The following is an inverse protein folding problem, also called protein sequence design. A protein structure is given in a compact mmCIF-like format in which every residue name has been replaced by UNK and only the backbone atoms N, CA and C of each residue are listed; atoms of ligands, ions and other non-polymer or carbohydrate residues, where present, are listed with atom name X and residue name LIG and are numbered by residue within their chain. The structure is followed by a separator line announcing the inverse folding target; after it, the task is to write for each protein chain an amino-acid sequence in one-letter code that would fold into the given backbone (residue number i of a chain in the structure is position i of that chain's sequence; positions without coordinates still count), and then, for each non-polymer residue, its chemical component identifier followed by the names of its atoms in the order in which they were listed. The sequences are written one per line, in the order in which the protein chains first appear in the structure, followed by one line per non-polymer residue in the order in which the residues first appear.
data_IF_878609979370
#
_entry.id   IF_878609979370
#
_cell.length_a   1.000
_cell.length_b   1.000
_cell.length_c   1.000
_cell.angle_alpha   90.00
_cell.angle_beta   90.00
_cell.angle_gamma   90.00
#
_symmetry.space_group_name_H-M   'P 1'
#
loop_
_entity.id
_entity.type
_entity.pdbx_description
1 polymer ?
#
# COMPACT_ATOMS: atom_id res chain seq x y z
N UNK A 1 -2.14 -15.84 20.02
CA UNK A 1 -2.06 -14.86 21.08
C UNK A 1 -0.52 -13.80 21.18
N UNK A 2 -0.16 -13.17 20.79
CA UNK A 2 0.54 -11.78 20.86
C UNK A 2 0.89 -11.08 19.55
N UNK A 3 0.14 -10.44 18.96
CA UNK A 3 0.69 -9.48 18.01
C UNK A 3 -0.22 -8.24 17.81
N UNK A 4 -0.64 -7.51 18.70
CA UNK A 4 -1.58 -6.33 18.97
C UNK A 4 -0.29 -5.41 18.93
N UNK A 5 0.32 -5.63 17.38
CA UNK A 5 1.60 -4.05 17.96
C UNK A 5 0.67 -2.91 17.88
N UNK A 6 1.58 -1.84 18.33
CA UNK A 6 0.64 -0.62 18.53
C UNK A 6 0.27 -0.07 17.48
N UNK A 7 -0.79 -0.61 16.62
CA UNK A 7 -1.45 0.18 15.54
C UNK A 7 -1.33 1.85 15.46
N UNK A 8 -0.66 2.67 15.04
CA UNK A 8 -0.46 4.13 14.98
C UNK A 8 -2.03 4.58 15.09
N UNK A 9 -2.80 5.72 15.61
CA UNK A 9 -3.47 5.91 15.91
C UNK A 9 -4.09 6.62 14.65
N UNK A 10 -3.29 6.48 13.34
CA UNK A 10 -3.91 6.74 11.96
C UNK A 10 -3.73 5.84 11.09
N UNK A 11 -4.21 5.31 10.04
CA UNK A 11 -3.83 4.27 9.11
C UNK A 11 -4.10 4.89 7.85
N UNK A 12 -3.41 4.31 7.13
CA UNK A 12 -3.76 5.29 5.37
C UNK A 12 -3.97 3.98 4.68
N UNK A 13 -4.56 3.59 3.58
CA UNK A 13 -4.71 2.61 2.79
C UNK A 13 -4.80 3.20 1.56
N UNK A 14 -3.54 2.64 0.99
CA UNK A 14 -3.28 2.54 -0.85
C UNK A 14 -3.70 1.69 -1.51
N UNK A 15 -3.97 0.50 -1.32
CA UNK A 15 -4.03 -0.89 -1.83
C UNK A 15 -5.74 -1.00 -2.16
N UNK A 16 -5.98 -1.01 -3.00
CA UNK A 16 -7.33 -1.04 -3.87
C UNK A 16 -8.17 0.34 -3.59
N UNK A 17 -7.30 1.84 -3.12
CA UNK A 17 -7.68 2.98 -3.33
C UNK A 17 -7.59 3.64 -2.45
N UNK A 18 -7.52 5.39 -2.17
CA UNK A 18 -7.08 5.97 -0.91
C UNK A 18 -7.97 5.85 0.25
N UNK A 19 -7.66 4.95 1.16
CA UNK A 19 -8.27 6.07 2.74
C UNK A 19 -7.85 6.27 3.56
N UNK A 20 -7.73 7.14 4.25
CA UNK A 20 -7.69 7.68 5.79
C UNK A 20 -8.66 7.85 7.08
N UNK A 21 -7.85 6.62 7.67
CA UNK A 21 -8.83 6.28 9.37
C UNK A 21 -7.84 6.67 10.13
N UNK A 22 -8.77 7.44 11.13
CA UNK A 22 -8.24 7.44 12.37
C UNK A 22 -8.66 6.78 13.57
N UNK A 23 -7.94 6.44 14.56
CA UNK A 23 -9.05 5.63 15.94
C UNK A 23 -9.21 6.95 17.18
N UNK A 24 -10.42 6.67 17.22
CA UNK A 24 -10.82 8.15 18.03
C UNK A 24 -10.42 6.92 19.39
N UNK A 25 -10.37 7.90 20.47
CA UNK A 25 -10.44 7.17 22.37
C UNK A 25 -11.36 5.91 22.90
N UNK A 26 -12.39 6.03 21.51
CA UNK A 26 -13.28 5.07 21.81
C UNK A 26 -12.85 3.71 20.78
N UNK A 27 -11.84 3.61 20.36
CA UNK A 27 -11.24 2.57 19.34
C UNK A 27 -12.39 2.35 18.08
N UNK A 28 -13.09 3.17 17.86
CA UNK A 28 -13.30 3.37 16.36
C UNK A 28 -12.78 4.02 15.58
N UNK A 29 -12.20 3.25 14.19
CA UNK A 29 -12.02 3.67 13.45
C UNK A 29 -13.11 4.69 12.22
N UNK A 30 -12.69 5.37 12.32
CA UNK A 30 -13.16 6.91 11.31
C UNK A 30 -12.81 7.10 9.85
N UNK A 31 -13.38 7.00 8.69
CA UNK A 31 -12.80 7.38 7.56
C UNK A 31 -12.93 8.99 7.83
N UNK A 32 -11.71 9.89 7.43
CA UNK A 32 -11.51 11.23 7.58
C UNK A 32 -11.28 11.94 5.85
N UNK A 33 -12.40 12.11 5.70
CA UNK A 33 -12.82 12.72 3.74
C UNK A 33 -11.86 13.70 3.89
N UNK A 34 -10.95 14.00 3.20
CA UNK A 34 -10.23 14.51 2.24
C UNK A 34 -10.31 15.51 1.48
N UNK A 35 -9.64 16.83 0.79
CA UNK A 35 -9.58 17.56 -0.26
C UNK A 35 -8.60 16.36 -1.09
N UNK A 36 -8.92 16.13 -2.84
CA UNK A 36 -7.71 15.01 -3.29
C UNK A 36 -6.33 15.71 -3.35
N UNK A 37 -5.84 17.09 -3.43
CA UNK A 37 -4.95 17.56 -2.83
C UNK A 37 -4.12 17.28 -1.86
N UNK A 38 -4.75 17.09 -1.04
CA UNK A 38 -4.56 16.41 0.60
C UNK A 38 -4.36 14.81 0.26
N UNK A 39 -5.27 14.03 -0.38
CA UNK A 39 -4.92 12.50 -0.30
C UNK A 39 -3.52 12.70 -0.99
N UNK A 40 -3.41 13.16 -2.38
CA UNK A 40 -2.10 13.36 -2.53
C UNK A 40 -0.92 13.46 -2.25
N UNK A 41 -0.67 14.33 -1.12
CA UNK A 41 0.32 14.36 -1.16
C UNK A 41 0.51 13.23 0.78
N UNK A 42 -0.71 13.24 1.06
CA UNK A 42 -0.25 11.68 1.96
C UNK A 42 -0.19 10.53 1.50
N UNK A 43 -0.68 9.94 -0.03
CA UNK A 43 -0.41 9.11 -0.53
C UNK A 43 1.24 9.14 -1.28
N UNK A 44 1.34 10.00 -1.70
CA UNK A 44 2.75 10.12 -2.08
C UNK A 44 3.94 9.98 -0.86
N UNK A 45 3.43 10.81 0.42
CA UNK A 45 4.30 10.42 1.47
C UNK A 45 4.48 8.87 2.14
N UNK A 46 3.58 8.16 2.14
CA UNK A 46 3.00 7.40 2.32
C UNK A 46 3.69 5.64 1.38
N UNK A 47 3.69 6.09 -0.25
CA UNK A 47 4.81 5.48 -0.90
C UNK A 47 6.42 6.04 -0.64
N UNK A 48 6.51 6.64 -0.43
CA UNK A 48 8.16 6.84 -0.64
C UNK A 48 8.88 6.52 0.73
N UNK A 49 7.93 6.47 1.60
CA UNK A 49 8.60 5.81 3.06
C UNK A 49 9.96 6.96 3.63
N UNK A 50 10.26 7.86 2.86
CA UNK A 50 11.53 8.60 3.78
C UNK A 50 10.94 10.34 3.62
N UNK A 51 11.33 10.93 4.30
CA UNK A 51 10.93 12.38 4.36
C UNK A 51 11.49 13.12 3.20
N UNK A 52 10.82 14.01 1.91
CA UNK A 52 11.09 14.24 1.14
C UNK A 52 11.29 15.93 0.91
N UNK A 53 12.25 16.66 0.08
CA UNK A 53 12.19 17.83 0.26
C UNK A 53 10.74 18.22 -0.17
N UNK A 54 10.73 19.73 0.20
CA UNK A 54 8.72 20.19 -0.23
C UNK A 54 8.91 20.60 -1.35
N UNK A 55 10.19 21.41 -1.39
CA UNK A 55 9.99 21.62 -3.16
C UNK A 55 9.68 20.39 -4.74
N UNK A 56 10.36 19.52 -4.21
CA UNK A 56 10.05 18.05 -4.80
C UNK A 56 9.13 17.76 -5.04
N UNK A 57 8.20 17.73 -3.51
CA UNK A 57 6.97 17.28 -3.52
C UNK A 57 5.36 17.75 -4.03
N UNK A 58 6.13 19.11 -4.25
CA UNK A 58 5.40 20.23 -4.95
C UNK A 58 5.43 20.35 -6.28
N UNK A 59 7.02 19.91 -6.83
CA UNK A 59 6.86 19.73 -8.47
C UNK A 59 6.48 18.34 -8.90
N UNK A 60 6.36 17.38 -7.81
CA UNK A 60 5.83 15.85 -8.13
C UNK A 60 4.49 15.99 -8.56
N UNK A 61 4.05 16.61 -7.37
CA UNK A 61 2.26 16.41 -6.96
C UNK A 61 1.95 17.54 -8.47
N UNK A 62 2.06 18.63 -8.27
CA UNK A 62 1.86 19.53 -9.44
C UNK A 62 3.15 19.83 -10.96
N UNK A 63 3.18 18.92 -11.35
CA UNK A 63 4.02 19.23 -12.66
C UNK A 63 3.72 20.35 -13.64
N UNK A 64 2.51 20.36 -14.03
CA UNK A 64 1.71 21.26 -15.00
C UNK A 64 1.75 22.66 -14.64
N UNK A 65 2.19 23.02 -13.30
CA UNK A 65 2.01 24.50 -12.71
C UNK A 65 3.35 24.99 -12.40
N UNK A 66 3.70 25.95 -12.95
CA UNK A 66 5.26 26.77 -12.16
C UNK A 66 5.55 26.53 -10.93
N UNK A 67 6.67 26.84 -10.78
CA UNK A 67 6.93 26.42 -9.38
C UNK A 67 6.24 26.93 -8.09
N UNK A 68 5.82 28.88 -8.37
CA UNK A 68 5.28 29.40 -7.32
C UNK A 68 3.98 28.83 -7.03
N UNK A 69 2.61 27.94 -8.01
CA UNK A 69 2.40 27.39 -7.94
C UNK A 69 2.26 26.55 -7.05
N UNK A 70 2.77 25.48 -7.57
CA UNK A 70 3.07 23.93 -7.00
C UNK A 70 3.11 24.46 -5.51
N UNK A 71 3.87 25.43 -5.35
CA UNK A 71 4.15 25.75 -3.79
C UNK A 71 3.14 26.17 -2.81
N UNK A 72 2.26 26.92 -3.32
CA UNK A 72 1.11 27.31 -2.99
C UNK A 72 0.11 26.35 -2.89
N UNK A 73 0.10 25.28 -4.03
CA UNK A 73 -1.16 24.17 -3.96
C UNK A 73 -0.40 23.00 -2.69
N UNK A 74 0.88 22.97 -2.82
CA UNK A 74 1.26 22.54 -1.45
C UNK A 74 0.79 22.71 -0.12
N UNK A 75 1.48 24.27 0.09
CA UNK A 75 0.87 24.83 1.17
C UNK A 75 -0.69 24.29 1.71
N UNK A 76 -1.66 24.42 0.84
CA UNK A 76 -2.83 24.30 0.53
C UNK A 76 -3.33 23.10 1.04
N UNK A 77 -2.51 22.06 0.57
CA UNK A 77 -3.00 20.61 0.76
C UNK A 77 -2.13 20.29 2.05
N UNK A 78 -1.54 20.67 2.91
CA UNK A 78 -0.83 20.53 4.20
C UNK A 78 -1.79 21.41 4.83
N UNK A 79 -1.98 22.38 4.91
CA UNK A 79 -2.77 22.71 5.65
C UNK A 79 -4.02 22.45 6.14
N UNK A 80 -5.01 21.90 4.99
CA UNK A 80 -5.92 20.96 5.25
C UNK A 80 -5.53 19.68 5.76
N UNK A 81 -4.48 19.46 5.95
CA UNK A 81 -4.11 17.97 6.55
C UNK A 81 -3.71 18.17 8.13
N UNK A 82 -3.16 19.00 7.94
CA UNK A 82 -3.08 19.60 9.91
C UNK A 82 -4.01 19.92 10.33
N UNK A 83 -5.36 20.49 9.54
CA UNK A 83 -6.10 20.86 10.72
C UNK A 83 -6.91 19.46 10.55
N UNK A 84 -7.04 18.71 9.88
CA UNK A 84 -8.16 17.52 9.95
C UNK A 84 -7.12 16.29 10.36
N UNK A 85 -5.95 16.37 10.17
CA UNK A 85 -5.06 14.62 10.78
C UNK A 85 -3.87 15.09 11.52
N UNK A 86 -3.53 16.39 12.75
CA UNK A 86 -2.86 16.68 13.16
C UNK A 86 -1.88 15.87 13.50
N UNK A 87 -0.65 15.82 13.36
CA UNK A 87 0.44 14.53 14.15
C UNK A 87 0.35 13.36 12.53
N UNK A 88 -0.08 14.06 11.66
CA UNK A 88 0.34 12.79 10.53
C UNK A 88 1.46 12.95 9.38
N UNK A 89 1.66 14.05 9.15
CA UNK A 89 3.02 14.74 8.48
C UNK A 89 4.19 15.20 9.57
N UNK A 90 4.77 14.61 9.49
CA UNK A 90 6.71 15.17 10.30
C UNK A 90 7.33 16.78 9.13
N UNK A 91 7.34 17.60 10.10
CA UNK A 91 8.14 18.99 9.09
C UNK A 91 9.57 18.41 9.75
N UNK A 92 10.54 18.49 8.99
CA UNK A 92 11.86 18.53 9.78
C UNK A 92 12.69 18.91 8.86
N UNK A 93 13.23 20.40 8.95
CA UNK A 93 14.65 20.82 8.45
C UNK A 93 13.85 21.46 6.96
N UNK A 94 12.89 21.13 6.75
CA UNK A 94 12.06 21.56 5.49
C UNK A 94 11.78 20.37 4.65
N UNK A 95 12.01 19.30 5.21
CA UNK A 95 11.52 18.07 4.88
C UNK A 95 10.23 17.68 4.97
N UNK A 96 9.35 16.83 4.24
CA UNK A 96 8.13 16.31 4.96
C UNK A 96 8.12 15.06 4.74
N UNK A 97 7.63 14.19 5.89
CA UNK A 97 7.56 12.90 5.69
C UNK A 97 6.37 12.46 6.78
N UNK A 98 6.08 11.16 6.65
CA UNK A 98 4.64 11.00 7.83
C UNK A 98 5.71 10.56 8.99
N UNK A 99 4.35 10.72 9.92
CA UNK A 99 5.38 10.11 11.45
C UNK A 99 5.35 9.23 11.78
N UNK A 100 6.00 8.31 12.23
CA UNK A 100 6.60 6.70 12.18
C UNK A 100 5.52 6.05 12.69
N UNK A 101 4.43 6.52 13.72
CA UNK A 101 3.13 5.93 14.32
C UNK A 101 2.41 6.31 13.46
N UNK A 102 2.17 6.36 11.85
CA UNK A 102 1.06 6.00 10.66
C UNK A 102 0.99 4.99 10.15
N UNK A 103 0.28 4.25 10.73
CA UNK A 103 0.08 2.52 9.41
C UNK A 103 -0.29 3.32 8.31
N UNK A 104 0.92 2.15 7.08
CA UNK A 104 0.73 2.37 5.95
C UNK A 104 0.29 1.08 5.53
N UNK A 105 -0.69 0.65 4.92
CA UNK A 105 -1.43 -0.93 4.51
C UNK A 105 -0.20 -1.18 3.19
N UNK A 106 0.14 -0.82 2.55
CA UNK A 106 1.35 -1.13 1.47
C UNK A 106 2.49 -1.37 2.16
N UNK A 107 2.77 -0.97 3.39
CA UNK A 107 4.32 -1.18 4.00
C UNK A 107 3.60 -2.04 4.82
N UNK A 108 2.79 -2.69 5.48
CA UNK A 108 2.35 -3.77 6.32
C UNK A 108 2.13 -5.22 5.68
N UNK A 109 1.52 -4.96 3.97
CA UNK A 109 1.83 -6.25 3.14
C UNK A 109 2.92 -6.66 2.26
N UNK A 110 4.14 -5.32 2.56
CA UNK A 110 5.15 -5.55 1.52
C UNK A 110 5.94 -6.42 3.02
N UNK A 111 5.86 -6.06 4.00
CA UNK A 111 6.31 -6.90 5.40
C UNK A 111 6.13 -7.87 5.19
N UNK A 112 4.90 -8.17 5.76
CA UNK A 112 4.06 -9.42 5.31
C UNK A 112 4.22 -10.52 3.82
N UNK A 113 4.67 -10.28 3.44
CA UNK A 113 5.02 -10.88 1.92
C UNK A 113 6.58 -11.33 2.03
N UNK A 114 7.79 -10.25 2.68
CA UNK A 114 8.42 -10.82 3.35
C UNK A 114 8.63 -12.11 4.39
N UNK A 115 8.26 -11.85 4.92
CA UNK A 115 7.51 -12.96 6.67
C UNK A 115 7.06 -14.64 5.89
N UNK A 116 6.28 -14.34 4.29
CA UNK A 116 4.77 -15.57 4.27
C UNK A 116 6.42 -16.65 4.00
N UNK A 117 7.95 -16.35 3.80
CA UNK A 117 8.45 -17.65 4.25
C UNK A 117 8.84 -18.64 5.12
N UNK A 118 8.44 -17.53 6.24
CA UNK A 118 8.62 -18.28 7.77
C UNK A 118 7.40 -18.65 8.35
N UNK A 119 6.06 -17.82 7.83
CA UNK A 119 5.09 -17.45 8.81
C UNK A 119 4.70 -19.46 8.49
N UNK A 120 4.16 -20.04 9.25
CA UNK A 120 3.63 -21.45 9.30
C UNK A 120 1.87 -21.41 9.31
N UNK A 121 1.71 -20.50 9.88
CA UNK A 121 -0.10 -20.41 9.93
C UNK A 121 -0.97 -20.00 8.53
N UNK A 122 -1.92 -19.83 7.90
CA UNK A 122 -2.09 -19.79 6.61
C UNK A 122 -3.77 -19.42 6.84
N UNK A 123 -4.52 -19.12 8.20
CA UNK A 123 -5.49 -19.23 8.55
C UNK A 123 -6.23 -17.64 7.60
N UNK A 124 -5.14 -16.64 7.74
CA UNK A 124 -5.98 -15.42 6.68
C UNK A 124 -5.34 -15.74 5.09
N UNK A 125 -5.15 -16.68 4.62
CA UNK A 125 -4.45 -16.98 3.22
C UNK A 125 -5.51 -16.05 2.00
N UNK A 126 -6.95 -16.54 2.31
CA UNK A 126 -7.85 -16.23 1.01
C UNK A 126 -7.99 -14.12 1.28
N UNK A 127 -7.67 -13.96 2.76
CA UNK A 127 -7.63 -12.04 2.93
C UNK A 127 -6.04 -11.92 2.09
N UNK A 128 -5.39 -12.05 2.27
CA UNK A 128 -3.97 -11.85 1.56
C UNK A 128 -3.52 -12.21 0.25
N UNK A 129 -4.82 -13.47 -0.67
CA UNK A 129 -4.55 -13.11 -2.00
C UNK A 129 -5.45 -12.00 -2.33
N UNK A 130 -6.79 -11.80 -1.67
CA UNK A 130 -7.22 -10.79 -2.18
C UNK A 130 -6.37 -9.80 -1.74
N UNK A 131 -5.98 -8.94 -0.99
CA UNK A 131 -5.20 -7.92 -1.24
C UNK A 131 -3.91 -7.48 -2.06
N UNK A 132 -3.12 -9.20 -2.19
CA UNK A 132 -2.37 -9.57 -3.28
C UNK A 132 -2.86 -9.00 -4.72
N UNK A 133 -4.06 -9.44 -4.97
CA UNK A 133 -4.47 -9.46 -5.97
C UNK A 133 -4.87 -8.19 -6.27
N UNK A 134 -4.65 -6.65 -5.69
CA UNK A 134 -5.27 -5.20 -5.71
C UNK A 134 -4.04 -4.83 -5.85
N UNK A 135 -4.04 -3.96 -6.64
CA UNK A 135 -3.01 -2.50 -7.17
C UNK A 135 -3.14 -1.11 -5.95
N UNK A 136 -1.82 -1.05 -5.95
CA UNK A 136 -1.98 0.73 -5.37
C UNK A 136 -2.44 1.46 -6.06
N UNK A 137 -3.69 1.93 -5.27
CA UNK A 137 -4.28 3.60 -5.74
C UNK A 137 -4.58 3.24 -7.36
N UNK A 138 -5.88 2.39 -7.52
CA UNK A 138 -5.82 1.76 -8.78
C UNK A 138 -6.43 3.09 -10.06
N UNK A 139 -7.47 4.11 -9.33
CA UNK A 139 -8.00 4.76 -9.74
C UNK A 139 -6.96 6.34 -10.11
N UNK A 140 -5.80 6.02 -9.74
CA UNK A 140 -5.00 7.69 -9.93
C UNK A 140 -4.00 7.18 -11.26
N UNK A 141 -3.75 8.15 -12.02
CA UNK A 141 -2.88 8.59 -13.08
C UNK A 141 -1.56 9.16 -12.99
N UNK A 142 -1.37 9.38 -11.38
CA UNK A 142 -0.06 9.91 -11.22
C UNK A 142 1.52 9.53 -11.85
N UNK A 143 2.45 10.23 -13.01
CA UNK A 143 3.79 9.37 -13.31
C UNK A 143 4.37 8.60 -11.98
N UNK A 144 4.76 9.37 -10.48
CA UNK A 144 5.11 8.96 -9.63
C UNK A 144 4.75 7.48 -9.40
N UNK A 145 3.26 6.68 -9.36
CA UNK A 145 2.47 5.56 -9.52
C UNK A 145 3.46 4.74 -10.55
N UNK A 146 4.24 5.46 -11.53
CA UNK A 146 4.22 3.88 -12.04
C UNK A 146 5.29 3.30 -11.49
N UNK A 147 6.09 3.91 -10.89
CA UNK A 147 7.35 3.42 -10.48
C UNK A 147 6.99 2.58 -8.98
N UNK A 148 6.15 3.41 -8.30
CA UNK A 148 5.39 2.70 -7.34
C UNK A 148 4.89 0.91 -7.12
N UNK A 149 3.65 1.20 -8.38
CA UNK A 149 3.42 -0.11 -9.24
C UNK A 149 4.19 -0.95 -9.46
N UNK A 150 5.02 -0.57 -10.14
CA UNK A 150 5.96 -1.73 -10.63
C UNK A 150 6.64 -2.43 -9.52
N UNK A 151 7.38 -1.60 -8.41
CA UNK A 151 7.91 -2.03 -7.36
C UNK A 151 6.81 -2.91 -5.97
N UNK A 152 5.74 -2.46 -6.41
CA UNK A 152 4.64 -3.04 -5.88
C UNK A 152 4.06 -4.73 -6.79
N UNK A 153 3.94 -4.99 -7.72
CA UNK A 153 3.64 -5.53 -8.63
C UNK A 153 4.85 -6.78 -8.46
N UNK A 154 5.82 -6.87 -8.57
CA UNK A 154 6.95 -7.51 -8.32
C UNK A 154 6.60 -8.07 -7.08
N UNK A 155 6.42 -7.24 -6.02
CA UNK A 155 6.04 -7.72 -4.35
C UNK A 155 4.97 -8.55 -4.22
N UNK A 156 3.70 -8.48 -5.38
CA UNK A 156 2.69 -8.92 -4.93
C UNK A 156 2.41 -10.40 -5.67
N UNK A 157 3.25 -10.65 -6.73
CA UNK A 157 3.41 -11.40 -7.54
C UNK A 157 4.42 -12.34 -7.15
N UNK A 158 5.44 -12.04 -6.13
CA UNK A 158 6.27 -13.22 -5.45
C UNK A 158 4.99 -13.77 -4.31
N UNK A 159 4.66 -13.05 -4.11
CA UNK A 159 3.80 -13.26 -2.54
C UNK A 159 2.68 -14.10 -2.67
N UNK A 160 1.95 -14.13 -4.04
CA UNK A 160 1.06 -15.17 -4.70
C UNK A 160 1.63 -16.33 -5.09
N UNK A 161 2.97 -16.38 -5.39
CA UNK A 161 3.33 -17.53 -5.92
C UNK A 161 3.45 -18.51 -4.66
N UNK A 162 4.18 -17.95 -3.67
CA UNK A 162 4.65 -18.67 -2.34
C UNK A 162 3.06 -19.05 -2.02
N UNK A 163 2.20 -17.89 -1.93
CA UNK A 163 0.68 -18.82 -1.38
C UNK A 163 0.51 -19.40 -2.07
N UNK A 164 -0.05 -19.63 -3.31
CA UNK A 164 -0.11 -20.81 -3.91
C UNK A 164 0.58 -22.03 -3.78
N UNK A 165 2.04 -22.26 -3.66
CA UNK A 165 2.67 -23.25 -3.31
C UNK A 165 2.60 -23.88 -1.96
N UNK A 166 2.47 -22.85 -1.09
CA UNK A 166 2.42 -23.18 0.34
C UNK A 166 0.86 -23.81 0.77
N UNK A 167 -0.21 -23.17 -0.22
CA UNK A 167 -1.22 -23.67 -0.24
C UNK A 167 -1.82 -25.45 -0.49
N UNK A 168 -0.84 -25.55 -1.42
CA UNK A 168 -1.10 -26.69 -2.42
C UNK A 168 -0.53 -27.78 -1.69
N UNK A 169 0.61 -27.80 -0.78
CA UNK A 169 1.56 -28.58 -0.05
C UNK A 169 0.76 -28.60 1.95
N UNK A 170 -0.31 -27.87 1.64
CA UNK A 170 -0.98 -28.02 2.69
C UNK A 170 -2.53 -28.57 2.23
N UNK A 171 -2.63 -29.39 1.13
CA UNK A 171 -4.37 -29.31 0.77
C UNK A 171 -5.34 -28.41 0.53
N UNK A 172 -4.67 -27.61 0.71
CA UNK A 172 -5.77 -26.20 0.22
C UNK A 172 -5.95 -25.69 -0.82
N UNK A 173 -6.03 -27.14 -1.76
CA UNK A 173 -6.05 -26.85 -3.29
C UNK A 173 -6.92 -25.44 -4.11
N UNK A 174 -8.08 -25.41 -3.60
CA UNK A 174 -9.39 -24.09 -3.94
C UNK A 174 -8.06 -22.99 -3.85
N UNK A 175 -7.86 -22.58 -2.53
CA UNK A 175 -7.34 -21.12 -2.11
C UNK A 175 -5.77 -21.07 -3.00
N UNK A 176 -5.10 -22.47 -3.07
CA UNK A 176 -3.74 -22.18 -4.26
C UNK A 176 -4.41 -21.55 -5.40
N UNK A 177 -5.18 -22.52 -6.21
CA UNK A 177 -5.79 -22.26 -7.45
C UNK A 177 -6.33 -20.72 -7.31
N UNK A 178 -6.38 -19.99 -6.83
CA UNK A 178 -6.99 -18.78 -6.33
C UNK A 178 -5.95 -17.60 -6.47
N UNK A 179 -4.64 -17.99 -5.78
CA UNK A 179 -3.52 -17.36 -5.85
C UNK A 179 -2.87 -17.49 -6.97
N UNK A 180 -2.66 -18.49 -7.53
CA UNK A 180 -2.20 -18.61 -8.92
C UNK A 180 -3.02 -17.90 -10.19
N UNK A 181 -4.00 -17.90 -9.92
CA UNK A 181 -4.86 -17.30 -11.29
C UNK A 181 -4.90 -15.75 -11.00
N UNK A 182 -4.53 -15.19 -9.64
CA UNK A 182 -4.71 -14.11 -9.44
C UNK A 182 -3.16 -13.31 -9.86
N UNK A 183 -2.37 -14.25 -9.56
CA UNK A 183 -0.86 -13.86 -10.01
C UNK A 183 -0.56 -13.73 -11.65
N UNK A 184 -1.20 -15.15 -12.51
CA UNK A 184 -1.50 -14.75 -13.93
C UNK A 184 -1.95 -13.73 -14.24
N UNK A 185 -3.29 -13.23 -13.58
CA UNK A 185 -3.95 -12.20 -14.17
C UNK A 185 -3.03 -10.79 -13.81
N UNK A 186 -2.25 -10.85 -13.19
CA UNK A 186 -1.10 -9.33 -12.88
C UNK A 186 -0.01 -9.54 -14.23
N UNK A 187 -0.04 -10.60 -13.99
CA UNK A 187 1.60 -11.18 -15.14
C UNK A 187 0.85 -12.37 -15.69
N UNK A 188 0.35 -11.99 -17.25
CA UNK A 188 0.11 -13.35 -17.92
C UNK A 188 1.60 -13.88 -18.60
N UNK A 189 2.44 -13.26 -19.11
CA UNK A 189 3.43 -13.66 -19.45
C UNK A 189 4.59 -14.44 -18.82
N UNK A 190 4.53 -14.56 -17.58
CA UNK A 190 5.51 -14.97 -16.57
C UNK A 190 5.40 -16.43 -16.39
N UNK A 191 5.66 -16.89 -16.73
CA UNK A 191 6.52 -18.63 -16.80
C UNK A 191 6.02 -19.09 -15.87
N UNK A 192 6.81 -18.30 -14.42
CA UNK A 192 6.45 -18.87 -12.84
C UNK A 192 4.77 -18.60 -12.69
N UNK A 193 4.51 -18.30 -12.75
CA UNK A 193 3.17 -17.80 -12.64
C UNK A 193 2.16 -18.92 -13.39
N UNK A 194 2.24 -19.24 -14.51
CA UNK A 194 1.84 -20.34 -15.55
C UNK A 194 2.31 -21.43 -14.87
N UNK A 195 3.31 -22.05 -14.25
CA UNK A 195 4.09 -23.08 -13.58
C UNK A 195 3.58 -23.25 -12.50
N UNK A 196 3.25 -22.20 -11.78
CA UNK A 196 2.11 -22.45 -10.66
C UNK A 196 0.92 -22.81 -10.13
N UNK A 197 0.55 -22.22 -11.46
CA UNK A 197 -1.24 -22.61 -11.56
C UNK A 197 -0.90 -23.97 -12.03
N UNK A 198 -0.74 -24.47 -12.93
CA UNK A 198 -0.68 -25.90 -13.86
C UNK A 198 -0.35 -26.53 -12.91
N UNK A 199 0.91 -26.51 -11.68
CA UNK A 199 0.78 -27.25 -10.26
C UNK A 199 -0.22 -27.48 -9.25
N UNK A 200 -0.86 -26.05 -8.92
CA UNK A 200 -2.23 -26.25 -8.28
C UNK A 200 -3.32 -26.75 -9.18
N UNK A 201 -3.37 -27.06 -10.00
CA UNK A 201 -4.48 -27.74 -10.69
C UNK A 201 -4.35 -29.51 -10.81
N UNK A 202 -2.91 -29.91 -10.47
CA UNK A 202 -2.49 -31.02 -10.64
C UNK A 202 -2.43 -31.92 -9.31
N UNK A 203 -2.42 -30.68 -8.42
CA UNK A 203 -2.27 -31.51 -7.05
C UNK A 203 -3.09 -31.95 -5.93
#
# INVERSE_FOLDING_TARGET
MAQQLQRGATSICLVNGFSVQRRSPLRRLTAQPLPTASQRVLAYLATEGQPRARDHVAFTLWPEVGDQKASQSLRTALWAVQHRLPGVIDVQRGRLGLVASVDVDLVELQATARALRGIADLADAERLIDRYASDVLPDWYDDWLLVVRERWREVRLHALDLLSARLSMAGHHASAIDAAVASVAIEPLRETSRRVLMEAYLA
#
